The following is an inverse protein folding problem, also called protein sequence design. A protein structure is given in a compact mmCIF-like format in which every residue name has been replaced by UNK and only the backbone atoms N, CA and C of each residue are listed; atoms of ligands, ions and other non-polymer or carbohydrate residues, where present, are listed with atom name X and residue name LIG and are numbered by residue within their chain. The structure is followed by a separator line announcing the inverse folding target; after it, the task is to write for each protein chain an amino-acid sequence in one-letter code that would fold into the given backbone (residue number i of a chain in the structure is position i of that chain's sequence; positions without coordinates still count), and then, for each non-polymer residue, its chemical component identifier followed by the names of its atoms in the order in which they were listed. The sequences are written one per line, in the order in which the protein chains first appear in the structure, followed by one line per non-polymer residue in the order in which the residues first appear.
data_IF_519758097319
#
_entry.id   IF_519758097319
#
_cell.length_a   1.000
_cell.length_b   1.000
_cell.length_c   1.000
_cell.angle_alpha   90.00
_cell.angle_beta   90.00
_cell.angle_gamma   90.00
#
_symmetry.space_group_name_H-M   'P 1'
#
loop_
_entity.id
_entity.type
_entity.pdbx_description
1 polymer ?
#
# COMPACT_ATOMS: atom_id res chain seq x y z
N UNK A 1 23.24 7.12 26.22
CA UNK A 1 23.56 7.11 24.33
C UNK A 1 22.52 6.06 23.84
N UNK A 2 21.26 5.95 24.76
CA UNK A 2 20.25 4.98 24.13
C UNK A 2 19.02 5.60 23.87
N UNK A 3 19.07 7.21 24.56
CA UNK A 3 17.89 8.13 24.64
C UNK A 3 17.58 8.63 23.33
N UNK A 4 18.70 8.83 22.16
CA UNK A 4 18.65 9.40 21.34
C UNK A 4 18.10 8.46 19.87
N UNK A 5 18.48 7.26 20.01
CA UNK A 5 17.47 6.37 18.48
C UNK A 5 16.18 6.42 18.98
N UNK A 6 15.66 6.25 20.54
CA UNK A 6 14.35 5.74 20.98
C UNK A 6 13.43 7.36 20.15
N UNK A 7 14.09 8.93 20.64
CA UNK A 7 13.33 9.80 20.44
C UNK A 7 13.15 10.29 18.51
N UNK A 8 14.53 9.84 18.17
CA UNK A 8 14.35 10.06 16.49
C UNK A 8 13.02 9.01 16.09
N UNK A 9 12.85 7.77 16.82
CA UNK A 9 12.26 6.60 15.97
C UNK A 9 10.71 7.31 16.28
N UNK A 10 10.57 7.74 17.31
CA UNK A 10 8.96 8.49 17.99
C UNK A 10 8.71 9.88 17.04
N UNK A 11 9.80 10.34 16.70
CA UNK A 11 9.81 11.80 15.93
C UNK A 11 9.23 11.09 14.48
N UNK A 12 9.76 10.40 13.93
CA UNK A 12 9.45 10.16 12.42
C UNK A 12 8.37 9.30 12.18
N UNK A 13 7.96 8.25 13.46
CA UNK A 13 6.40 7.53 13.35
C UNK A 13 5.15 8.69 13.43
N UNK A 14 5.60 9.91 14.75
CA UNK A 14 4.73 11.03 13.99
C UNK A 14 4.19 11.90 13.08
N UNK A 15 6.12 12.34 12.74
CA UNK A 15 6.21 12.64 10.89
C UNK A 15 5.16 11.89 10.05
N UNK A 16 5.63 10.75 9.76
CA UNK A 16 4.54 10.08 9.12
C UNK A 16 2.88 9.65 9.34
N UNK A 17 3.00 9.52 10.52
CA UNK A 17 1.57 10.00 11.19
C UNK A 17 0.52 11.03 10.52
N UNK A 18 0.81 12.67 10.49
CA UNK A 18 0.64 13.37 10.11
C UNK A 18 0.34 13.43 8.67
N UNK A 19 1.83 12.84 8.21
CA UNK A 19 1.69 12.56 6.46
C UNK A 19 0.31 11.51 6.39
N UNK A 20 0.20 10.72 6.88
CA UNK A 20 -1.01 9.41 6.36
C UNK A 20 -2.13 10.42 6.38
N UNK A 21 -2.03 11.03 7.66
CA UNK A 21 -3.68 12.14 7.97
C UNK A 21 -4.30 12.90 6.46
N UNK A 22 -3.12 13.93 5.74
CA UNK A 22 -3.05 14.60 4.79
C UNK A 22 -2.87 13.73 3.23
N UNK A 23 -2.81 12.31 3.14
CA UNK A 23 -2.93 11.75 2.36
C UNK A 23 -4.29 10.95 2.06
N UNK A 24 -4.87 10.26 3.63
CA UNK A 24 -5.85 10.02 3.66
C UNK A 24 -7.25 11.25 2.94
N UNK A 25 -7.10 12.35 3.13
CA UNK A 25 -8.33 13.23 2.85
C UNK A 25 -7.60 13.77 1.27
N UNK A 26 -6.72 13.06 0.26
CA UNK A 26 -6.49 12.80 -1.01
C UNK A 26 -6.58 11.62 -1.76
N UNK A 27 -7.03 10.44 -0.77
CA UNK A 27 -7.90 9.10 -1.01
C UNK A 27 -8.87 9.21 -1.51
N UNK A 28 -9.65 9.66 -0.37
CA UNK A 28 -11.23 10.04 -0.05
C UNK A 28 -12.03 10.10 -1.89
N UNK A 29 -11.49 10.32 -2.42
CA UNK A 29 -11.99 10.29 -3.78
C UNK A 29 -12.02 8.69 -4.70
N UNK A 30 -11.35 7.40 -3.67
CA UNK A 30 -11.25 6.22 -4.16
C UNK A 30 -12.02 5.47 -3.20
N UNK A 31 -12.85 5.99 -1.95
CA UNK A 31 -12.61 5.07 -0.82
C UNK A 31 -14.35 4.15 -1.13
N UNK A 32 -14.87 4.75 -2.33
CA UNK A 32 -16.18 3.99 -2.85
C UNK A 32 -15.43 2.28 -3.53
N UNK A 33 -14.34 2.76 -4.68
CA UNK A 33 -13.54 1.88 -4.95
C UNK A 33 -12.96 0.69 -3.86
N UNK A 34 -12.34 1.54 -3.16
CA UNK A 34 -11.48 0.56 -1.92
C UNK A 34 -12.78 -0.09 -1.36
N UNK A 35 -13.69 0.34 -0.68
CA UNK A 35 -15.05 -0.77 0.04
C UNK A 35 -15.71 -1.72 -1.24
N UNK A 36 -15.84 -1.89 -2.08
CA UNK A 36 -16.35 -2.53 -3.11
C UNK A 36 -14.88 -3.33 -3.38
N UNK A 37 -14.20 -2.97 -3.66
CA UNK A 37 -12.62 -4.31 -4.07
C UNK A 37 -12.40 -4.91 -2.83
N UNK A 38 -12.87 -4.23 -1.65
CA UNK A 38 -12.44 -4.95 -0.49
C UNK A 38 -13.48 -6.12 -0.20
N UNK A 39 -14.80 -5.72 -0.45
CA UNK A 39 -15.82 -7.20 -0.28
C UNK A 39 -15.38 -8.26 -1.44
N UNK A 40 -14.96 -7.25 -2.95
CA UNK A 40 -14.51 -8.44 -3.87
C UNK A 40 -13.57 -9.80 -3.37
N UNK A 41 -12.86 -9.23 -2.43
CA UNK A 41 -11.71 -9.79 -2.05
C UNK A 41 -11.78 -10.43 -1.08
N UNK A 42 -12.73 -10.10 -0.47
CA UNK A 42 -13.31 -10.92 1.28
C UNK A 42 -11.72 -9.83 1.84
N UNK A 43 -11.29 -8.63 2.00
CA UNK A 43 -10.32 -8.07 2.85
C UNK A 43 -10.71 -6.94 3.71
N UNK A 44 -10.60 -6.50 4.97
CA UNK A 44 -11.11 -5.86 5.71
C UNK A 44 -10.32 -4.02 4.58
N UNK A 45 -11.20 -3.20 4.85
CA UNK A 45 -11.11 -1.93 4.00
C UNK A 45 -9.90 -1.34 4.63
N UNK A 46 -9.78 -1.26 5.98
CA UNK A 46 -9.09 -0.84 6.63
C UNK A 46 -7.60 -1.10 6.49
N UNK A 47 -6.98 -2.42 6.04
CA UNK A 47 -6.54 -3.05 5.44
C UNK A 47 -5.86 -2.47 4.33
N UNK A 48 -6.46 -2.62 2.98
CA UNK A 48 -6.37 -2.38 1.94
C UNK A 48 -6.36 -0.59 1.97
N UNK A 49 -6.46 -0.03 2.50
CA UNK A 49 -6.76 1.47 2.80
C UNK A 49 -5.46 1.82 3.28
N UNK A 50 -4.95 1.45 4.22
CA UNK A 50 -3.96 1.69 5.42
C UNK A 50 -2.42 1.18 4.26
N UNK A 51 -2.27 -0.56 3.48
CA UNK A 51 -1.05 -0.35 2.73
C UNK A 51 -1.37 1.19 1.40
N UNK A 52 -2.30 1.23 1.17
CA UNK A 52 -1.75 2.26 -0.14
C UNK A 52 -1.72 3.73 0.07
N UNK A 53 -2.23 3.94 1.80
CA UNK A 53 -1.46 5.25 2.72
C UNK A 53 -0.47 5.20 2.56
N UNK A 54 0.41 3.82 3.28
CA UNK A 54 1.74 3.58 3.51
C UNK A 54 2.50 3.80 2.43
N UNK A 55 2.08 3.31 0.85
CA UNK A 55 2.95 3.58 -0.25
C UNK A 55 2.93 5.26 -0.58
N UNK A 56 1.82 5.51 -0.76
CA UNK A 56 1.79 7.25 -0.96
C UNK A 56 2.69 8.52 -0.45
N UNK A 57 3.10 7.59 1.05
CA UNK A 57 4.12 8.36 2.11
C UNK A 57 5.53 7.93 1.40
N UNK A 58 6.05 6.69 1.20
CA UNK A 58 6.85 6.46 0.81
C UNK A 58 7.62 6.88 -0.08
N UNK A 59 6.35 7.59 -1.15
CA UNK A 59 6.87 7.77 -2.45
C UNK A 59 6.88 9.68 -2.51
N UNK A 60 6.80 10.34 -1.41
CA UNK A 60 6.84 11.90 -1.40
C UNK A 60 6.04 12.87 -2.02
N UNK A 61 5.69 12.53 -3.11
CA UNK A 61 4.60 13.58 -3.96
C UNK A 61 3.88 12.51 -5.13
N UNK A 62 2.72 13.69 -5.32
CA UNK A 62 1.32 13.23 -6.30
C UNK A 62 2.53 13.61 -7.36
N UNK A 63 3.43 14.47 -7.52
CA UNK A 63 3.66 15.25 -9.05
C UNK A 63 4.71 14.16 -9.50
N UNK A 64 4.82 13.17 -8.87
CA UNK A 64 6.22 12.21 -9.71
C UNK A 64 4.94 11.22 -10.51
N UNK A 65 3.30 11.20 -9.81
CA UNK A 65 2.49 10.10 -10.54
C UNK A 65 2.11 10.61 -12.10
N UNK A 66 1.95 12.27 -11.88
CA UNK A 66 2.14 12.51 -13.48
C UNK A 66 2.83 12.34 -14.30
N UNK A 67 4.35 12.56 -13.70
CA UNK A 67 5.61 11.91 -14.26
C UNK A 67 5.62 10.70 -14.09
N UNK A 68 5.10 9.81 -13.67
CA UNK A 68 5.52 8.48 -13.64
C UNK A 68 4.36 7.84 -15.20
N UNK A 69 3.19 8.49 -15.24
CA UNK A 69 2.41 7.92 -16.49
C UNK A 69 3.07 8.44 -17.83
N UNK A 70 3.68 9.74 -17.90
CA UNK A 70 4.10 10.46 -18.79
C UNK A 70 5.18 9.45 -18.71
N UNK A 71 6.24 8.82 -18.07
CA UNK A 71 7.32 8.21 -18.64
C UNK A 71 6.91 6.84 -18.68
N UNK A 72 6.29 6.13 -18.16
CA UNK A 72 5.59 4.55 -18.65
C UNK A 72 4.47 5.06 -20.00
N UNK A 73 4.00 6.19 -20.74
CA UNK A 73 3.61 6.14 -21.72
C UNK A 73 5.03 6.49 -23.33
N UNK A 74 5.86 7.35 -22.45
CA UNK A 74 7.15 7.52 -23.35
C UNK A 74 8.16 6.87 -23.45
N UNK A 75 8.51 5.95 -22.09
CA UNK A 75 9.38 5.08 -22.25
C UNK A 75 9.65 3.49 -21.70
N UNK A 76 7.96 3.05 -22.39
CA UNK A 76 7.47 1.54 -21.61
C UNK A 76 8.43 0.67 -21.44
N UNK A 77 9.35 0.21 -22.25
CA UNK A 77 10.17 -0.75 -22.65
C UNK A 77 11.66 -0.20 -21.70
N UNK A 78 11.81 1.20 -21.12
CA UNK A 78 12.85 1.30 -20.16
C UNK A 78 12.02 1.17 -18.59
N UNK A 79 10.68 1.39 -18.04
CA UNK A 79 9.85 1.20 -17.25
C UNK A 79 10.00 -0.45 -16.89
N UNK A 80 10.01 -1.05 -17.83
CA UNK A 80 9.55 -2.52 -17.72
C UNK A 80 10.67 -3.35 -17.39
N UNK A 81 11.89 -2.90 -18.04
CA UNK A 81 13.18 -3.24 -17.81
C UNK A 81 13.91 -3.06 -16.65
N UNK A 82 13.15 -1.33 -15.92
CA UNK A 82 13.51 -1.65 -14.80
C UNK A 82 12.69 -2.02 -13.06
N UNK A 83 11.34 -2.40 -13.73
CA UNK A 83 10.93 -2.94 -12.60
C UNK A 83 9.81 -1.76 -11.80
N UNK A 84 9.97 -0.61 -12.24
CA UNK A 84 9.77 0.44 -11.47
C UNK A 84 8.04 0.16 -10.99
N UNK A 85 7.81 0.49 -9.68
CA UNK A 85 6.76 0.32 -9.07
C UNK A 85 5.62 1.26 -9.52
N UNK A 86 4.00 1.36 -9.64
CA UNK A 86 3.78 1.92 -10.42
C UNK A 86 2.30 2.52 -9.84
N UNK A 87 1.46 3.59 -10.25
CA UNK A 87 0.19 3.84 -9.43
C UNK A 87 0.40 3.95 -7.92
N UNK A 88 -0.79 4.22 -7.17
CA UNK A 88 -1.31 4.22 -6.09
C UNK A 88 -0.86 3.44 -5.22
N UNK A 89 -0.76 2.32 -5.42
CA UNK A 89 -0.49 1.33 -4.54
C UNK A 89 1.01 0.98 -4.70
N UNK A 90 1.80 1.17 -5.46
CA UNK A 90 2.92 0.97 -5.89
C UNK A 90 3.75 -0.11 -6.61
N UNK A 91 3.06 -0.58 -7.51
CA UNK A 91 3.07 -1.98 -7.58
C UNK A 91 3.94 -2.59 -8.65
N UNK A 92 5.10 -3.36 -8.73
CA UNK A 92 5.68 -3.69 -9.35
C UNK A 92 5.34 -4.72 -10.50
N UNK A 93 5.67 -4.16 -11.92
CA UNK A 93 5.19 -5.25 -13.11
C UNK A 93 5.55 -6.74 -12.73
N UNK A 94 6.70 -7.41 -12.46
CA UNK A 94 6.70 -8.88 -11.79
C UNK A 94 5.74 -8.69 -10.83
N UNK A 95 5.92 -8.37 -9.91
CA UNK A 95 5.08 -8.61 -8.67
C UNK A 95 3.77 -8.44 -9.05
N UNK A 96 2.66 -7.56 -9.70
CA UNK A 96 1.70 -8.07 -10.82
C UNK A 96 1.50 -9.12 -11.75
N UNK A 97 2.95 -9.47 -12.34
CA UNK A 97 2.89 -10.49 -12.87
C UNK A 97 2.32 -11.93 -11.93
N UNK A 98 3.03 -12.36 -11.09
CA UNK A 98 2.73 -13.37 -10.26
C UNK A 98 1.11 -13.94 -10.09
N UNK A 99 0.34 -12.27 -10.14
CA UNK A 99 -1.52 -12.62 -9.96
C UNK A 99 -1.77 -12.76 -11.33
N UNK A 100 -1.12 -12.22 -12.20
CA UNK A 100 -1.95 -11.82 -13.98
C UNK A 100 -0.76 -13.02 -14.95
N UNK A 101 -1.02 -14.03 -14.73
CA UNK A 101 0.57 -14.63 -15.54
C UNK A 101 0.21 -14.72 -16.80
N UNK A 102 -1.13 -14.43 -17.32
CA UNK A 102 -1.22 -14.67 -18.81
C UNK A 102 -1.16 -13.08 -19.61
N UNK A 103 -1.51 -12.21 -18.55
CA UNK A 103 -0.91 -11.17 -19.53
C UNK A 103 0.76 -10.39 -19.48
N UNK A 104 0.73 -9.48 -20.53
CA UNK A 104 1.92 -9.65 -20.86
C UNK A 104 2.03 -8.13 -20.14
N UNK A 105 4.12 -7.72 -20.11
CA UNK A 105 4.41 -6.64 -19.21
C UNK A 105 3.77 -5.64 -19.80
N UNK A 106 3.47 -5.15 -21.15
CA UNK A 106 2.91 -3.88 -21.74
C UNK A 106 1.22 -3.66 -21.04
N UNK A 107 0.75 -4.33 -21.17
CA UNK A 107 -0.95 -4.79 -20.43
C UNK A 107 -1.21 -5.12 -18.56
N UNK A 108 -0.11 -5.02 -18.32
CA UNK A 108 -0.03 -5.18 -16.50
C UNK A 108 0.24 -3.59 -16.58
N UNK A 109 1.14 -2.89 -16.73
CA UNK A 109 1.57 -1.42 -16.99
C UNK A 109 0.29 -0.73 -17.44
N UNK A 110 -0.04 -1.15 -18.10
CA UNK A 110 -1.40 0.08 -18.44
C UNK A 110 -2.69 -0.39 -17.61
N UNK A 111 -2.95 -1.42 -17.06
CA UNK A 111 -3.60 -1.87 -15.99
C UNK A 111 -2.99 -1.54 -14.60
N UNK A 112 -1.83 -1.03 -13.95
CA UNK A 112 -1.60 -0.75 -12.74
C UNK A 112 -1.23 1.31 -13.04
N UNK A 113 -1.60 1.48 -14.22
CA UNK A 113 -1.38 3.01 -14.32
C UNK A 113 -3.17 3.44 -14.11
N UNK A 114 -4.21 2.88 -14.62
CA UNK A 114 -5.50 2.85 -14.16
C UNK A 114 -5.71 2.66 -12.26
N UNK A 115 -5.99 3.89 -11.81
CA UNK A 115 -6.44 3.78 -10.43
C UNK A 115 -7.07 2.46 -10.24
N UNK A 116 -8.36 2.20 -10.91
CA UNK A 116 -9.31 0.80 -10.14
C UNK A 116 -8.32 0.09 -10.24
N UNK A 117 -7.93 -0.52 -10.91
CA UNK A 117 -7.62 -1.83 -11.64
C UNK A 117 -6.22 -1.26 -10.44
N UNK A 118 -5.14 -0.49 -10.15
CA UNK A 118 -4.22 -0.87 -9.52
C UNK A 118 -4.71 -0.91 -8.27
N UNK A 119 -5.63 -0.49 -7.60
CA UNK A 119 -6.20 -1.21 -6.41
C UNK A 119 -6.88 -2.65 -6.59
N UNK A 120 -7.30 -2.94 -7.49
CA UNK A 120 -8.28 -4.15 -7.55
C UNK A 120 -6.66 -5.34 -7.39
N UNK A 121 -5.65 -5.18 -8.28
CA UNK A 121 -4.80 -5.98 -8.07
C UNK A 121 -4.04 -5.61 -6.77
N UNK A 122 -3.69 -4.70 -6.19
CA UNK A 122 -3.40 -4.46 -4.73
C UNK A 122 -4.09 -5.39 -3.64
N UNK A 123 -5.38 -4.93 -3.66
CA UNK A 123 -6.24 -5.94 -3.46
C UNK A 123 -6.11 -7.55 -3.57
N UNK A 124 -6.08 -7.88 -4.94
CA UNK A 124 -5.65 -9.02 -4.38
C UNK A 124 -4.16 -9.91 -3.98
N UNK A 125 -3.15 -9.05 -4.44
CA UNK A 125 -2.15 -8.87 -3.59
C UNK A 125 -2.18 -9.36 -2.37
N UNK A 126 -2.92 -8.87 -1.81
CA UNK A 126 -3.33 -8.51 0.20
C UNK A 126 -4.05 -10.06 0.22
N UNK A 127 -4.99 -10.37 -0.45
CA UNK A 127 -5.75 -11.09 -0.07
C UNK A 127 -4.53 -12.75 0.05
N UNK A 128 -3.94 -12.90 -1.28
CA UNK A 128 -2.91 -14.03 -1.36
C UNK A 128 -2.24 -13.89 0.08
N UNK A 129 -1.58 -12.98 0.19
CA UNK A 129 -0.11 -12.82 1.42
C UNK A 129 -1.42 -12.82 2.28
N UNK A 130 -2.30 -12.63 2.26
CA UNK A 130 -3.42 -12.79 4.10
C UNK A 130 -3.54 -14.49 3.93
N UNK A 131 -3.65 -14.70 3.26
CA UNK A 131 -3.66 -16.34 3.35
C UNK A 131 -2.57 -16.96 3.28
N UNK A 132 -1.34 -16.36 2.98
CA UNK A 132 -0.12 -16.93 3.71
C UNK A 132 0.62 -17.23 4.82
N UNK A 133 -0.01 -16.03 5.35
CA UNK A 133 0.04 -15.88 6.63
C UNK A 133 -0.66 -15.93 7.64
N UNK A 134 -1.75 -16.56 6.97
CA UNK A 134 -2.95 -16.95 8.27
C UNK A 134 -2.45 -18.36 8.82
N UNK A 135 -1.73 -18.35 10.14
CA UNK A 135 -1.80 -19.00 11.11
C UNK A 135 -2.58 -19.05 12.24
N UNK A 136 -3.26 -19.89 12.65
CA UNK A 136 -4.52 -19.48 13.86
C UNK A 136 -4.41 -19.14 15.03
N UNK A 137 -2.36 -19.09 15.30
CA UNK A 137 -1.79 -18.86 16.42
C UNK A 137 -1.05 -17.53 16.48
N UNK A 138 -0.96 -16.65 15.24
CA UNK A 138 -0.33 -15.43 15.25
C UNK A 138 -0.76 -14.13 15.66
N UNK A 139 -0.48 -13.75 16.89
CA UNK A 139 -1.44 -12.36 17.17
C UNK A 139 -1.79 -11.36 16.16
N UNK A 140 -2.41 -10.38 16.43
CA UNK A 140 -2.90 -9.15 14.98
C UNK A 140 -1.44 -8.50 14.62
N UNK A 141 -0.60 -8.40 16.15
CA UNK A 141 0.56 -7.66 15.39
C UNK A 141 1.90 -8.21 15.00
N UNK A 142 1.84 -9.32 14.70
CA UNK A 142 2.50 -10.88 14.06
C UNK A 142 2.37 -10.65 12.36
N UNK A 143 0.97 -10.81 12.79
CA UNK A 143 -0.05 -11.08 10.83
C UNK A 143 0.29 -9.56 10.34
N UNK A 144 0.19 -8.44 11.15
CA UNK A 144 0.61 -7.12 10.36
C UNK A 144 1.77 -6.90 10.11
N UNK A 145 2.79 -7.43 11.06
CA UNK A 145 4.38 -7.48 10.37
C UNK A 145 4.53 -8.37 9.27
N UNK A 146 4.22 -9.92 9.58
CA UNK A 146 4.35 -10.26 7.99
C UNK A 146 3.63 -10.11 6.81
N UNK A 147 2.56 -9.35 6.75
CA UNK A 147 2.02 -8.29 5.74
C UNK A 147 3.12 -7.32 5.26
N UNK A 148 3.68 -6.13 5.79
CA UNK A 148 4.35 -5.41 5.73
C UNK A 148 5.49 -6.23 5.46
N UNK A 149 6.24 -7.16 5.54
CA UNK A 149 7.40 -7.71 5.16
C UNK A 149 7.14 -8.18 3.58
N UNK A 150 6.13 -8.84 3.72
CA UNK A 150 5.82 -9.79 2.20
C UNK A 150 5.30 -8.65 1.27
N UNK A 151 4.62 -7.49 1.52
CA UNK A 151 4.53 -6.40 0.73
C UNK A 151 5.29 -5.69 0.07
N UNK A 152 6.24 -5.14 0.75
CA UNK A 152 7.75 -4.45 0.38
C UNK A 152 8.90 -5.36 0.35
N UNK A 153 9.21 -6.56 0.62
CA UNK A 153 9.65 -7.02 0.34
C UNK A 153 9.91 -8.36 -0.87
N UNK A 154 8.33 -8.93 -0.91
CA UNK A 154 8.54 -10.28 -1.41
C UNK A 154 8.61 -11.32 -0.16
N UNK A 155 9.32 -11.40 0.78
CA UNK A 155 9.72 -12.94 1.29
C UNK A 155 9.25 -12.09 2.78
N UNK A 156 8.60 -13.09 3.37
CA UNK A 156 7.99 -12.95 4.78
C UNK A 156 9.13 -13.07 5.71
N UNK A 157 10.51 -14.00 5.76
CA UNK A 157 11.62 -14.27 6.29
C UNK A 157 12.59 -13.10 6.06
N UNK A 158 11.91 -11.88 5.66
CA UNK A 158 13.10 -10.43 5.58
C UNK A 158 13.10 -10.10 6.50
N UNK A 159 14.54 -9.65 7.45
CA UNK A 159 14.73 -9.33 8.78
C UNK A 159 13.96 -8.03 8.82
N UNK A 160 14.22 -7.59 10.61
CA UNK A 160 13.01 -6.53 10.88
C UNK A 160 13.40 -5.74 10.93
N UNK A 161 13.68 -4.71 9.56
CA UNK A 161 14.32 -3.71 9.26
C UNK A 161 13.62 -2.28 9.93
N UNK A 162 14.65 -1.10 10.65
CA UNK A 162 13.75 -0.25 11.81
C UNK A 162 12.12 0.39 10.31
N UNK A 163 12.48 0.72 9.23
CA UNK A 163 11.53 0.95 8.47
C UNK A 163 10.61 0.04 7.72
N UNK A 164 10.36 -1.36 8.26
CA UNK A 164 9.32 -2.05 8.29
C UNK A 164 8.79 -2.05 9.60
N UNK A 165 9.81 -1.89 10.88
CA UNK A 165 8.89 -1.66 12.00
C UNK A 165 7.98 -0.75 11.92
N UNK A 166 8.46 0.75 11.76
CA UNK A 166 7.89 2.20 11.33
C UNK A 166 6.96 1.55 10.63
N UNK A 167 6.39 1.17 9.61
CA UNK A 167 5.23 0.78 8.80
C UNK A 167 4.24 0.28 9.33
N UNK A 168 4.86 -0.56 9.99
CA UNK A 168 4.05 -2.12 10.52
C UNK A 168 3.19 -1.01 11.97
N UNK A 169 3.78 -0.42 12.57
CA UNK A 169 3.48 0.52 13.34
C UNK A 169 2.25 1.61 13.17
N UNK A 170 2.85 2.39 11.82
CA UNK A 170 1.96 2.73 10.75
C UNK A 170 0.17 2.39 10.62
N UNK A 171 0.51 0.96 10.25
CA UNK A 171 -0.58 0.04 9.83
C UNK A 171 -1.50 -0.27 10.64
N UNK A 172 -0.81 -0.82 12.07
CA UNK A 172 -1.59 -0.94 12.87
C UNK A 172 -2.33 0.22 13.48
N UNK A 173 -2.05 1.18 13.56
CA UNK A 173 -2.25 2.77 14.03
C UNK A 173 -3.58 3.09 13.63
N UNK A 174 -3.09 2.75 11.88
CA UNK A 174 -4.32 3.56 11.02
C UNK A 174 -5.08 2.34 10.76
N UNK A 175 -5.40 0.94 10.95
CA UNK A 175 -6.13 0.55 11.18
C UNK A 175 -7.05 0.65 12.77
N UNK A 176 -6.61 0.19 13.97
CA UNK A 176 -6.93 0.65 15.26
C UNK A 176 -7.81 1.85 15.47
N UNK A 177 -7.29 3.29 14.33
CA UNK A 177 -8.27 4.35 14.11
C UNK A 177 -9.43 4.51 13.59
N UNK A 178 -9.65 3.54 12.92
CA UNK A 178 -11.06 3.25 11.43
C UNK A 178 -10.52 4.44 11.09
N UNK A 179 -9.22 4.54 10.54
CA UNK A 179 -8.78 5.85 9.52
C UNK A 179 -9.47 5.60 7.73
N UNK A 180 -9.82 4.31 7.42
CA UNK A 180 -10.87 4.33 6.39
C UNK A 180 -12.11 4.73 6.64
N UNK A 181 -12.36 4.43 7.88
CA UNK A 181 -14.16 4.51 8.06
C UNK A 181 -14.51 5.73 8.24
N UNK A 182 -13.72 7.04 9.10
CA UNK A 182 -13.57 8.10 9.29
C UNK A 182 -13.54 9.17 7.84
N UNK A 183 -12.74 8.26 7.08
CA UNK A 183 -12.72 9.23 5.79
C UNK A 183 -13.59 8.92 4.76
N UNK A 184 -13.84 7.66 5.14
CA UNK A 184 -15.56 7.70 4.26
C UNK A 184 -16.67 8.35 4.59
N UNK A 185 -16.48 8.38 5.95
CA UNK A 185 -18.04 8.70 6.60
C UNK A 185 -18.15 10.61 6.17
N UNK A 186 -16.75 10.99 5.79
CA UNK A 186 -16.53 12.54 5.54
C UNK A 186 -16.50 12.63 4.23
N UNK A 187 -16.82 11.57 3.67
CA UNK A 187 -16.79 11.77 2.27
C UNK A 187 -18.37 11.85 2.26
N UNK A 188 -19.29 11.37 2.90
CA UNK A 188 -20.61 11.25 2.56
C UNK A 188 -21.55 12.24 3.16
N UNK A 189 -20.78 12.93 4.15
CA UNK A 189 -21.44 14.33 4.79
C UNK A 189 -20.84 14.88 3.37
N UNK A 190 -20.29 15.36 2.33
CA UNK A 190 -19.87 16.39 1.83
C UNK A 190 -20.04 16.41 -0.31
N UNK A 191 -21.30 14.68 -0.21
CA UNK A 191 -21.59 14.67 -0.88
C UNK A 191 -23.57 15.11 -0.54
#
# INVERSE_FOLDING_TARGET
MKNDSLSGYYYKYELYKMQLLSEALKLKKYVFYIKEISYEYDICPEILFSIILIETINRRSFLTRNVECITCKLFPKLMIRKNISIGIAQIKIKTAKKILPNADDHEIMNLLLDDFNNIKICAKLIANYLEIINCSQCSFNTRMLNLVKVYLTGDINSPNYPWINLYKDLLVWSINSNLFNKTFNTYLTLT
#
